data_IF_008726703494
#
_entry.id   IF_008726703494
#
_cell.length_a   1.000
_cell.length_b   1.000
_cell.length_c   1.000
_cell.angle_alpha   90.00
_cell.angle_beta   90.00
_cell.angle_gamma   90.00
#
_symmetry.space_group_name_H-M   'P 1'
#
loop_
_entity.id
_entity.type
_entity.pdbx_description
1 polymer ?
#
# COMPACT_ATOMS: atom_id res chain seq x y z
N UNK A 1 21.06 8.86 -22.95
CA UNK A 1 20.90 7.53 -23.60
C UNK A 1 20.48 7.65 -25.04
N UNK A 2 21.64 7.45 -25.85
CA UNK A 2 21.75 6.95 -26.96
C UNK A 2 20.43 6.52 -28.22
N UNK A 3 20.04 5.60 -27.35
CA UNK A 3 19.14 5.17 -28.13
C UNK A 3 17.36 6.12 -28.41
N UNK A 4 17.26 6.86 -27.69
CA UNK A 4 15.91 7.65 -27.84
C UNK A 4 14.32 6.97 -28.00
N UNK A 5 14.81 5.94 -27.10
CA UNK A 5 13.54 4.68 -27.31
C UNK A 5 13.12 4.18 -25.59
N UNK A 6 11.71 3.93 -25.54
CA UNK A 6 11.57 3.00 -24.12
C UNK A 6 11.61 1.74 -24.58
N UNK A 7 12.71 0.79 -23.68
CA UNK A 7 12.96 -0.65 -23.74
C UNK A 7 11.76 -1.20 -22.61
N UNK A 8 11.61 -2.29 -22.42
CA UNK A 8 10.89 -2.88 -21.47
C UNK A 8 11.99 -4.17 -20.89
N UNK A 9 12.19 -3.25 -19.04
CA UNK A 9 13.50 -3.69 -18.48
C UNK A 9 12.84 -4.74 -17.45
N UNK A 10 11.55 -4.94 -17.45
CA UNK A 10 11.43 -5.95 -16.71
C UNK A 10 9.72 -6.71 -17.25
N UNK A 11 10.17 -7.64 -17.98
CA UNK A 11 9.02 -8.12 -18.73
C UNK A 11 7.89 -9.41 -17.68
N UNK A 12 6.74 -9.60 -17.60
CA UNK A 12 6.38 -10.16 -16.40
C UNK A 12 6.59 -10.10 -15.13
N UNK A 13 6.97 -8.93 -14.76
CA UNK A 13 7.19 -8.23 -13.31
C UNK A 13 5.49 -8.93 -12.51
N UNK A 14 6.53 -9.30 -11.42
CA UNK A 14 5.56 -9.94 -9.67
C UNK A 14 6.34 -9.62 -8.64
N UNK A 15 5.20 -9.24 -8.10
CA UNK A 15 5.81 -8.51 -6.53
C UNK A 15 6.63 -9.48 -6.25
N UNK A 16 7.51 -9.41 -5.72
CA UNK A 16 8.13 -11.05 -4.88
C UNK A 16 7.01 -11.17 -3.65
N UNK A 17 7.29 -12.68 -3.51
CA UNK A 17 6.19 -13.38 -2.06
C UNK A 17 6.64 -12.54 -0.92
N UNK A 18 8.28 -12.48 -0.89
CA UNK A 18 8.57 -12.10 0.80
C UNK A 18 8.98 -10.63 0.78
N UNK A 19 7.95 -9.82 0.36
CA UNK A 19 7.84 -8.64 1.24
C UNK A 19 8.39 -8.10 2.84
N UNK A 20 9.59 -7.29 2.82
CA UNK A 20 9.81 -6.86 3.61
C UNK A 20 9.82 -5.18 3.92
N UNK A 21 9.30 -4.95 3.50
CA UNK A 21 9.51 -3.18 3.39
C UNK A 21 7.83 -2.87 4.04
N UNK A 22 7.46 -1.58 4.52
CA UNK A 22 6.51 -0.71 5.03
C UNK A 22 6.51 0.68 4.66
N UNK A 23 5.42 1.07 4.14
CA UNK A 23 6.00 2.40 3.51
C UNK A 23 4.61 3.72 3.76
N UNK A 24 4.67 4.51 5.23
CA UNK A 24 3.34 5.03 5.43
C UNK A 24 4.60 6.46 6.59
N UNK A 25 3.88 7.67 6.26
CA UNK A 25 4.59 8.57 7.09
C UNK A 25 3.25 8.21 8.63
N UNK A 26 4.61 7.70 9.28
CA UNK A 26 4.22 7.91 10.78
C UNK A 26 4.46 9.05 11.98
N UNK A 27 4.96 10.12 10.81
CA UNK A 27 4.67 11.18 11.35
C UNK A 27 2.53 11.51 11.79
N UNK A 28 1.98 10.75 10.98
CA UNK A 28 0.31 10.79 11.27
C UNK A 28 0.24 10.02 12.44
N UNK A 29 1.19 9.12 13.10
CA UNK A 29 0.77 8.09 14.06
C UNK A 29 -0.18 8.68 14.87
N UNK A 30 -0.31 9.65 15.58
CA UNK A 30 -1.21 9.77 16.71
C UNK A 30 -3.01 9.96 16.39
N UNK A 31 -2.96 10.01 14.44
CA UNK A 31 -4.01 10.34 14.24
C UNK A 31 -4.73 8.79 13.56
N UNK A 32 -3.83 8.03 13.89
CA UNK A 32 -4.40 6.74 12.87
C UNK A 32 -5.28 6.00 13.82
N UNK A 33 -6.22 5.12 13.34
CA UNK A 33 -7.14 4.46 14.01
C UNK A 33 -6.28 2.88 14.64
N UNK A 34 -6.79 2.80 15.77
CA UNK A 34 -6.10 1.63 16.22
C UNK A 34 -5.68 0.42 15.44
N UNK A 35 -6.68 0.26 14.44
CA UNK A 35 -6.07 -1.29 13.54
C UNK A 35 -5.06 -1.18 12.53
N UNK A 36 -4.67 0.22 12.47
CA UNK A 36 -3.10 0.41 11.62
C UNK A 36 -2.07 0.80 12.97
N UNK A 37 -2.62 1.51 13.55
CA UNK A 37 -1.30 1.26 14.91
C UNK A 37 -0.47 0.00 15.27
N UNK A 38 -1.73 -0.71 15.65
CA UNK A 38 -1.28 -1.96 15.96
C UNK A 38 -0.67 -2.97 14.61
N UNK A 39 -1.01 -2.73 13.99
CA UNK A 39 -0.20 -3.44 12.41
C UNK A 39 1.15 -2.77 12.13
N UNK A 40 1.55 -1.14 12.70
CA UNK A 40 2.73 -1.03 12.65
C UNK A 40 3.22 -1.62 13.77
N UNK A 41 2.85 -1.70 15.12
CA UNK A 41 3.21 -2.15 15.78
C UNK A 41 3.93 -3.45 15.76
N UNK A 42 3.03 -4.51 14.54
CA UNK A 42 3.43 -5.80 14.44
C UNK A 42 4.46 -5.50 13.25
N UNK A 43 4.40 -4.96 12.63
CA UNK A 43 5.60 -4.52 11.50
C UNK A 43 6.89 -4.37 12.35
N UNK A 44 7.01 -4.02 13.32
CA UNK A 44 8.19 -3.65 14.09
C UNK A 44 8.68 -4.73 15.42
N UNK A 45 7.69 -5.53 15.77
CA UNK A 45 8.11 -6.81 16.20
C UNK A 45 8.86 -7.80 15.72
N UNK A 46 9.48 -8.57 16.78
CA UNK A 46 10.86 -9.58 16.01
C UNK A 46 10.02 -10.71 16.16
N UNK A 47 9.96 -11.76 14.80
CA UNK A 47 9.35 -12.75 14.58
C UNK A 47 10.18 -13.54 13.57
N UNK A 48 10.74 -14.21 13.62
CA UNK A 48 11.94 -14.48 12.69
C UNK A 48 11.33 -15.54 11.65
N UNK A 49 10.40 -16.08 11.41
CA UNK A 49 9.27 -17.17 10.77
C UNK A 49 8.66 -16.14 9.83
N UNK A 50 8.74 -15.04 9.83
CA UNK A 50 7.81 -13.91 9.14
C UNK A 50 8.45 -13.10 8.52
N UNK A 51 9.85 -13.31 8.95
CA UNK A 51 11.23 -11.93 8.70
C UNK A 51 10.60 -10.54 8.71
N UNK A 52 9.96 -10.65 10.12
CA UNK A 52 10.14 -9.18 10.80
C UNK A 52 10.87 -8.82 12.48
N UNK A 53 12.05 -7.76 12.19
CA UNK A 53 10.43 -6.65 11.93
C UNK A 53 11.16 -6.47 10.20
N UNK A 54 10.06 -5.56 9.71
CA UNK A 54 10.05 -5.10 8.67
C UNK A 54 10.89 -3.15 8.35
N UNK A 55 11.19 -3.31 7.18
CA UNK A 55 12.05 -2.00 7.13
C UNK A 55 10.83 -1.14 6.69
N UNK A 56 11.48 -0.14 7.47
CA UNK A 56 10.65 1.01 7.02
C UNK A 56 11.53 2.09 6.28
N UNK A 57 10.43 2.18 4.94
CA UNK A 57 10.65 2.98 4.01
C UNK A 57 9.61 4.01 3.36
N UNK A 58 9.55 5.43 3.44
CA UNK A 58 8.79 6.04 2.93
C UNK A 58 9.43 7.75 2.27
N UNK A 59 9.40 7.46 1.48
CA UNK A 59 9.31 9.07 0.54
C UNK A 59 8.77 10.10 0.10
N UNK A 60 7.37 9.62 0.62
CA UNK A 60 6.46 10.63 0.34
C UNK A 60 6.19 10.89 -0.74
N UNK A 61 5.87 9.77 -2.07
CA UNK A 61 5.78 9.85 -3.29
C UNK A 61 5.43 8.77 -3.22
N UNK A 62 3.86 8.53 -3.87
CA UNK A 62 3.26 7.37 -3.76
C UNK A 62 3.63 6.77 -5.31
N UNK A 63 4.58 7.10 -6.29
CA UNK A 63 4.87 6.28 -7.36
C UNK A 63 6.44 5.59 -7.09
N UNK A 64 6.93 6.53 -6.50
CA UNK A 64 8.28 6.13 -5.96
C UNK A 64 8.34 4.86 -5.23
N UNK A 65 7.06 5.36 -3.98
CA UNK A 65 7.05 4.11 -3.01
C UNK A 65 6.77 2.71 -3.54
N UNK A 66 5.78 2.70 -3.99
CA UNK A 66 5.23 1.60 -4.60
C UNK A 66 5.98 1.21 -5.94
N UNK A 67 6.91 2.12 -7.08
CA UNK A 67 7.46 1.34 -7.81
C UNK A 67 8.35 0.76 -6.98
N UNK A 68 9.43 0.86 -6.12
CA UNK A 68 10.31 0.03 -4.69
C UNK A 68 10.05 -1.45 -4.51
N UNK A 69 8.52 -1.00 -3.65
CA UNK A 69 7.52 -2.31 -3.34
C UNK A 69 7.48 -2.87 -4.59
N UNK A 70 6.79 -2.55 -5.42
CA UNK A 70 6.72 -3.83 -6.88
C UNK A 70 7.98 -4.55 -7.13
N UNK A 71 9.06 -3.69 -7.22
CA UNK A 71 10.27 -4.70 -7.51
C UNK A 71 11.19 -5.42 -6.43
N UNK A 72 10.47 -4.90 -4.94
CA UNK A 72 11.63 -5.51 -3.99
C UNK A 72 10.48 -6.26 -2.86
N UNK A 73 9.43 -6.21 -3.28
CA UNK A 73 8.52 -6.89 -2.02
C UNK A 73 7.86 -5.47 -1.01
N UNK A 74 6.70 -5.56 -0.53
CA UNK A 74 6.49 -4.65 0.41
C UNK A 74 5.05 -4.25 0.69
N UNK A 75 4.56 -3.35 1.05
CA UNK A 75 3.14 -2.25 1.37
C UNK A 75 3.39 -0.93 1.58
N UNK A 76 2.63 0.09 0.83
CA UNK A 76 2.26 1.18 0.68
C UNK A 76 1.03 1.56 1.47
N UNK A 77 1.01 1.96 2.62
CA UNK A 77 -0.19 2.53 3.25
C UNK A 77 -0.39 4.39 3.24
N UNK A 78 -1.32 4.73 2.87
CA UNK A 78 -2.28 5.82 2.93
C UNK A 78 -3.74 5.65 3.80
N UNK A 79 -3.22 5.45 5.13
CA UNK A 79 -5.25 5.01 5.53
C UNK A 79 -5.45 6.23 5.40
N UNK A 80 -6.89 6.51 5.97
CA UNK A 80 -7.87 7.56 6.11
C UNK A 80 -7.51 7.62 7.91
N UNK A 81 -7.60 8.49 8.49
CA UNK A 81 -6.86 9.67 10.27
C UNK A 81 -8.23 9.56 10.60
N UNK A 82 -8.00 10.01 12.28
CA UNK A 82 -9.33 10.51 12.66
C UNK A 82 -9.86 12.18 12.11
N UNK A 83 -8.75 12.68 11.76
CA UNK A 83 -9.32 14.01 11.04
C UNK A 83 -9.47 14.40 9.46
N UNK A 84 -8.73 13.12 8.74
CA UNK A 84 -9.08 12.78 7.17
C UNK A 84 -9.69 11.09 6.91
N UNK A 85 -11.04 11.05 7.50
CA UNK A 85 -11.35 9.56 6.91
C UNK A 85 -11.46 8.89 5.49
N UNK A 86 -11.28 10.09 4.78
CA UNK A 86 -11.11 9.80 3.56
C UNK A 86 -9.53 9.56 2.59
N UNK A 87 -8.82 9.31 3.53
CA UNK A 87 -7.46 9.79 3.47
C UNK A 87 -7.02 10.77 2.58
N UNK A 88 -6.14 10.83 1.60
CA UNK A 88 -5.65 11.99 0.67
C UNK A 88 -5.98 11.78 -0.81
N UNK A 89 -5.53 10.35 -1.19
CA UNK A 89 -5.04 10.22 -2.94
C UNK A 89 -6.53 9.98 -3.43
N UNK A 90 -6.48 10.12 -4.24
CA UNK A 90 -7.58 10.56 -5.25
C UNK A 90 -7.90 8.96 -6.46
N UNK A 91 -9.17 8.71 -5.77
CA UNK A 91 -9.46 7.26 -6.24
C UNK A 91 -9.71 7.39 -8.09
N UNK A 92 -9.68 7.81 -8.65
CA UNK A 92 -9.96 7.62 -10.36
C UNK A 92 -8.31 7.97 -10.93
N UNK A 93 -7.62 8.99 -10.17
CA UNK A 93 -6.10 9.33 -11.24
C UNK A 93 -4.98 8.41 -10.64
N UNK A 94 -4.78 8.69 -8.96
CA UNK A 94 -4.09 7.80 -8.61
C UNK A 94 -4.07 6.33 -7.59
N UNK A 95 -5.16 6.38 -7.36
CA UNK A 95 -5.44 4.86 -6.35
C UNK A 95 -5.72 3.72 -8.01
N UNK A 96 -6.86 4.05 -8.62
CA UNK A 96 -7.13 2.78 -9.62
C UNK A 96 -6.17 2.50 -10.81
N UNK A 97 -5.20 3.66 -10.81
CA UNK A 97 -4.31 3.04 -12.19
C UNK A 97 -3.21 1.77 -11.19
N UNK A 98 -2.87 2.16 -10.13
CA UNK A 98 -1.59 1.84 -9.07
C UNK A 98 -2.44 0.39 -8.95
N UNK A 99 -3.61 0.37 -8.15
CA UNK A 99 -4.53 -0.52 -8.16
C UNK A 99 -4.31 -1.81 -9.10
N UNK A 100 -4.13 -1.26 -10.18
CA UNK A 100 -4.68 -2.33 -11.60
C UNK A 100 -3.41 -2.69 -11.57
N UNK A 101 -2.09 -2.02 -11.53
CA UNK A 101 -0.44 -2.11 -11.58
C UNK A 101 -0.39 -3.73 -10.84
N UNK A 102 -0.97 -3.29 -9.31
CA UNK A 102 -0.42 -4.38 -8.19
C UNK A 102 -1.09 -5.55 -8.41
N UNK A 103 -2.74 -5.50 -8.87
CA UNK A 103 -3.39 -6.85 -9.07
C UNK A 103 -2.90 -7.47 -10.66
N UNK A 104 -2.10 -6.89 -11.20
CA UNK A 104 -1.77 -7.71 -12.34
C UNK A 104 -0.46 -8.16 -11.83
N UNK A 105 0.27 -7.40 -11.14
CA UNK A 105 1.66 -8.08 -10.63
C UNK A 105 1.73 -8.69 -9.70
N UNK A 106 0.19 -9.83 -9.00
CA UNK A 106 -0.14 -10.58 -8.10
C UNK A 106 -0.28 -9.64 -6.70
N UNK A 107 -0.73 -8.84 -6.63
CA UNK A 107 -0.73 -7.82 -5.23
C UNK A 107 -2.19 -7.41 -4.95
N UNK A 108 -2.40 -6.83 -3.86
CA UNK A 108 -3.39 -6.23 -3.96
C UNK A 108 -3.81 -4.88 -3.30
N UNK A 109 -4.82 -4.40 -3.13
CA UNK A 109 -5.23 -2.89 -3.20
C UNK A 109 -6.66 -2.72 -2.34
N UNK A 110 -6.47 -2.53 -1.41
CA UNK A 110 -7.78 -1.82 -0.55
C UNK A 110 -7.94 -1.01 0.43
N UNK A 111 -9.15 -0.04 0.50
CA UNK A 111 -9.09 0.91 1.30
C UNK A 111 -8.93 0.65 2.58
N UNK A 112 -8.99 -0.84 3.10
CA UNK A 112 -8.71 -1.55 4.54
C UNK A 112 -9.72 -2.54 4.48
N UNK A 113 -11.16 -2.18 3.84
CA UNK A 113 -12.12 -2.71 4.10
C UNK A 113 -13.00 -3.34 2.89
N UNK A 114 -12.61 -2.75 1.42
CA UNK A 114 -13.12 -2.65 0.15
C UNK A 114 -11.87 -2.62 -0.56
N UNK A 115 -11.54 -3.65 -1.62
CA UNK A 115 -11.05 -3.40 -3.05
C UNK A 115 -11.36 -2.25 -3.50
N UNK A 116 -10.02 -1.59 -3.98
CA UNK A 116 -10.56 -0.62 -4.70
C UNK A 116 -10.96 -0.24 -6.09
N UNK A 117 -10.95 -1.35 -7.24
CA UNK A 117 -11.36 -1.30 -8.30
C UNK A 117 -12.89 -1.83 -8.15
N UNK A 118 -13.10 -2.48 -6.80
CA UNK A 118 -14.70 -2.57 -7.11
C UNK A 118 -15.50 -1.26 -6.62
N UNK A 119 -14.70 0.33 -6.58
CA UNK A 119 -15.41 1.42 -6.04
C UNK A 119 -15.97 2.30 -6.88
N UNK A 120 -17.23 2.16 -7.00
CA UNK A 120 -17.63 2.95 -8.00
C UNK A 120 -17.51 4.67 -7.64
N UNK A 121 -16.61 5.68 -8.62
CA UNK A 121 -16.80 6.81 -8.24
C UNK A 121 -18.07 7.36 -8.64
N UNK A 122 -18.07 8.69 -7.35
CA UNK A 122 -19.09 9.22 -7.28
C UNK A 122 -18.62 11.01 -7.67
N UNK A 123 -17.40 11.13 -7.69
CA UNK A 123 -17.14 12.73 -8.18
C UNK A 123 -15.68 11.75 -8.46
N UNK A 124 -15.15 13.08 -9.66
CA UNK A 124 -13.38 13.44 -10.09
C UNK A 124 -13.07 13.04 -9.55
N UNK A 125 -13.02 14.07 -7.94
CA UNK A 125 -11.86 14.09 -6.95
C UNK A 125 -11.71 13.38 -6.03
N UNK A 126 -13.14 12.25 -5.91
CA UNK A 126 -13.00 11.50 -5.00
C UNK A 126 -11.78 10.89 -4.01
N UNK A 127 -11.85 11.07 -3.01
CA UNK A 127 -10.46 10.76 -2.31
C UNK A 127 -11.07 8.97 -1.40
N UNK A 128 -10.15 8.29 -1.04
CA UNK A 128 -10.14 7.14 -0.69
C UNK A 128 -8.77 6.78 0.12
N UNK A 129 -9.10 6.60 1.53
CA UNK A 129 -8.00 5.59 2.15
C UNK A 129 -6.83 4.58 1.00
N UNK A 130 -6.32 4.19 1.00
CA UNK A 130 -5.18 3.40 -0.01
C UNK A 130 -4.15 2.93 0.91
N UNK A 131 -3.97 1.28 0.77
CA UNK A 131 -3.43 0.12 0.90
C UNK A 131 -3.36 -0.55 -0.01
N UNK A 132 -1.59 -1.17 -0.79
CA UNK A 132 -1.60 -1.41 -1.66
C UNK A 132 0.01 -2.17 -1.25
N UNK A 133 0.26 -3.41 -2.26
CA UNK A 133 1.56 -3.91 -1.58
C UNK A 133 0.63 -6.04 -2.30
N UNK A 134 2.37 -6.63 -1.43
CA UNK A 134 1.94 -8.09 -1.21
C UNK A 134 0.92 -8.47 -1.28
N UNK A 135 0.25 -9.25 -1.08
CA UNK A 135 -1.34 -9.69 -0.48
C UNK A 135 -1.48 -10.24 0.61
N UNK A 136 -0.21 -11.05 1.06
CA UNK A 136 -0.44 -11.68 2.77
C UNK A 136 -0.44 -10.24 3.57
N UNK A 137 0.53 -9.09 3.30
CA UNK A 137 0.89 -8.23 3.90
C UNK A 137 -0.60 -7.32 3.89
N UNK A 138 -1.09 -7.36 2.83
CA UNK A 138 -2.81 -6.23 2.59
C UNK A 138 -3.47 -6.73 3.46
N UNK A 139 -3.60 -8.38 3.39
CA UNK A 139 -4.43 -9.01 3.82
C UNK A 139 -4.35 -8.70 5.43
N UNK A 140 -2.95 -8.83 6.47
CA UNK A 140 -2.76 -8.91 7.09
C UNK A 140 -3.22 -7.42 8.09
N UNK A 141 -3.06 -6.14 7.37
CA UNK A 141 -3.83 -5.46 7.76
C UNK A 141 -5.01 -5.25 7.41
N UNK A 142 -6.11 -5.51 6.88
CA UNK A 142 -7.51 -5.50 6.75
C UNK A 142 -8.09 -6.63 7.68
N UNK A 143 -7.28 -7.66 8.44
CA UNK A 143 -7.58 -8.33 9.76
C UNK A 143 -7.36 -7.69 11.04
N UNK A 144 -6.04 -6.09 11.24
CA UNK A 144 -6.47 -5.71 12.24
C UNK A 144 -7.15 -4.15 12.26
N UNK A 145 -7.72 -4.03 10.76
CA UNK A 145 -8.63 -2.86 10.86
C UNK A 145 -10.14 -3.68 11.28
N UNK A 146 -10.08 -4.89 10.80
CA UNK A 146 -11.69 -5.22 10.90
C UNK A 146 -11.51 -5.91 12.80
N UNK A 147 -10.36 -6.24 13.61
CA UNK A 147 -10.90 -6.79 14.52
C UNK A 147 -10.72 -5.68 15.41
N UNK A 148 -10.30 -4.39 15.25
CA UNK A 148 -10.41 -3.01 15.89
C UNK A 148 -11.38 -2.57 14.99
N UNK A 149 -12.60 -2.61 14.53
CA UNK A 149 -13.29 -1.14 13.87
C UNK A 149 -14.69 -1.85 14.85
#
# INVERSE_FOLDING_TARGET
PSIGTFHLSHPDLKIPDNGKIYSINEGNYAHFEDGIKKYLKFCQEIDVPTNRPYTSRYIGSLVADFHRNLLKGGIYLYPGTTIKPDGKLRLLYECNPIAFLAEQAGGKATTGTQRILDIIPKELHQRVPFIVGNTTMVEKVEEFILANS
#
